data_IF_419983302142
#
_entry.id   IF_419983302142
#
_cell.length_a   1.000
_cell.length_b   1.000
_cell.length_c   1.000
_cell.angle_alpha   90.00
_cell.angle_beta   90.00
_cell.angle_gamma   90.00
#
_symmetry.space_group_name_H-M   'P 1'
#
loop_
_entity.id
_entity.type
_entity.pdbx_description
1 polymer ?
#
# COMPACT_ATOMS: atom_id res chain seq x y z
N UNK A 1 -10.30 9.31 -6.75
CA UNK A 1 -8.95 9.15 -7.60
C UNK A 1 -10.08 7.66 -8.05
N UNK A 2 -9.63 7.52 -9.76
CA UNK A 2 -10.07 6.72 -10.11
C UNK A 2 -9.51 5.34 -9.95
N UNK A 3 -10.00 4.27 -10.06
CA UNK A 3 -9.24 2.80 -10.00
C UNK A 3 -8.76 2.85 -11.42
N UNK A 4 -7.89 1.81 -11.70
CA UNK A 4 -7.44 1.61 -13.01
C UNK A 4 -6.41 -0.05 -12.85
N UNK A 5 -7.43 -0.81 -13.57
CA UNK A 5 -7.01 -2.00 -13.26
C UNK A 5 -5.95 -2.51 -13.86
N UNK A 6 -5.14 -3.81 -13.60
CA UNK A 6 -3.91 -4.52 -13.72
C UNK A 6 -4.31 -5.89 -14.33
N UNK A 7 -3.93 -6.49 -13.96
CA UNK A 7 -3.32 -8.17 -14.49
C UNK A 7 -3.31 -8.18 -13.25
N UNK A 8 -2.92 -7.57 -12.53
CA UNK A 8 -2.63 -8.28 -10.87
C UNK A 8 -3.73 -8.02 -9.59
N UNK A 9 -4.27 -6.70 -10.08
CA UNK A 9 -5.08 -6.04 -9.24
C UNK A 9 -6.62 -5.85 -10.28
N UNK A 10 -7.50 -6.90 -10.62
CA UNK A 10 -8.79 -6.86 -11.41
C UNK A 10 -9.56 -5.68 -10.49
N UNK A 11 -10.72 -5.63 -11.45
CA UNK A 11 -11.82 -4.46 -10.72
C UNK A 11 -12.68 -5.28 -10.22
N UNK A 12 -12.62 -6.32 -10.23
CA UNK A 12 -13.58 -7.59 -9.14
C UNK A 12 -12.86 -7.82 -8.25
N UNK A 13 -11.68 -8.06 -8.17
CA UNK A 13 -10.48 -8.12 -6.72
C UNK A 13 -10.68 -6.81 -6.07
N UNK A 14 -10.25 -5.67 -6.50
CA UNK A 14 -10.68 -4.58 -6.07
C UNK A 14 -11.68 -3.99 -5.07
N UNK A 15 -13.22 -4.25 -6.10
CA UNK A 15 -14.07 -4.33 -5.60
C UNK A 15 -14.84 -5.66 -4.43
N UNK A 16 -14.05 -6.87 -4.65
CA UNK A 16 -14.24 -7.54 -3.45
C UNK A 16 -13.45 -6.79 -2.22
N UNK A 17 -12.51 -6.30 -2.08
CA UNK A 17 -11.66 -6.05 -1.05
C UNK A 17 -12.70 -4.79 -0.64
N UNK A 18 -13.08 -3.46 -1.27
CA UNK A 18 -13.85 -2.84 -0.88
C UNK A 18 -14.82 -2.88 0.08
N UNK A 19 -15.74 -4.29 -0.93
CA UNK A 19 -16.83 -4.10 -0.18
C UNK A 19 -17.00 -5.37 1.20
N UNK A 20 -15.73 -5.87 1.37
CA UNK A 20 -15.37 -6.72 2.75
C UNK A 20 -14.28 -5.83 3.77
N UNK A 21 -14.19 -4.45 3.41
CA UNK A 21 -13.65 -3.87 4.19
C UNK A 21 -14.78 -2.91 5.40
N UNK A 22 -14.34 -3.28 6.51
CA UNK A 22 -15.01 -3.22 8.04
C UNK A 22 -15.60 -1.71 8.08
N UNK A 23 -14.55 -1.30 8.42
CA UNK A 23 -14.49 0.44 8.20
C UNK A 23 -15.34 1.75 7.61
N UNK A 24 -16.01 0.82 6.51
CA UNK A 24 -16.49 1.72 4.85
C UNK A 24 -15.29 1.98 4.26
N UNK A 25 -16.33 2.88 3.38
CA UNK A 25 -15.40 3.41 2.22
C UNK A 25 -14.71 5.19 2.25
N UNK A 26 -14.99 5.91 3.30
CA UNK A 26 -14.72 7.21 3.29
C UNK A 26 -13.64 7.37 4.89
N UNK A 27 -12.84 6.46 4.98
CA UNK A 27 -11.91 6.46 6.56
C UNK A 27 -10.57 7.24 5.93
N UNK A 28 -9.59 7.23 7.12
CA UNK A 28 -8.52 7.41 6.53
C UNK A 28 -7.52 6.26 5.92
N UNK A 29 -7.86 5.07 6.35
CA UNK A 29 -7.61 3.95 5.81
C UNK A 29 -8.52 2.95 4.47
N UNK A 30 -9.42 3.82 3.90
CA UNK A 30 -10.14 3.42 3.11
C UNK A 30 -9.72 3.24 1.64
N UNK A 31 -10.46 3.33 0.74
CA UNK A 31 -10.64 3.42 -1.04
C UNK A 31 -9.74 3.97 -1.35
N UNK A 32 -9.65 5.47 -1.07
CA UNK A 32 -9.17 6.76 -1.64
C UNK A 32 -7.60 6.40 -0.94
N UNK A 33 -7.10 5.92 0.17
CA UNK A 33 -5.88 5.27 0.69
C UNK A 33 -5.33 5.00 -0.07
N UNK A 34 -5.87 3.39 -0.23
CA UNK A 34 -5.62 2.27 -1.28
C UNK A 34 -5.30 2.84 -2.45
N UNK A 35 -6.03 4.32 -3.69
CA UNK A 35 -5.61 4.02 -4.81
C UNK A 35 -4.43 4.99 -4.73
N UNK A 36 -4.26 5.86 -3.96
CA UNK A 36 -2.91 6.51 -3.75
C UNK A 36 -1.81 6.00 -3.59
N UNK A 37 -2.23 4.74 -2.41
CA UNK A 37 -0.78 3.78 -2.47
C UNK A 37 -0.55 2.98 -3.48
N UNK A 38 -1.51 2.89 -4.68
CA UNK A 38 -1.67 1.78 -5.75
C UNK A 38 -0.33 3.08 -7.04
N UNK A 39 -0.99 4.19 -6.95
CA UNK A 39 -0.55 5.01 -8.01
C UNK A 39 1.25 5.50 -7.15
N UNK A 40 1.11 5.91 -5.90
CA UNK A 40 2.65 6.01 -5.36
C UNK A 40 3.83 4.39 -5.96
N UNK A 41 3.02 3.28 -5.18
CA UNK A 41 3.89 2.34 -5.53
C UNK A 41 4.02 1.51 -7.20
N UNK A 42 3.16 2.34 -7.71
CA UNK A 42 3.80 1.89 -9.70
C UNK A 42 4.32 2.97 -9.92
N UNK A 43 4.33 4.32 -9.40
CA UNK A 43 5.58 5.14 -9.75
C UNK A 43 7.20 4.75 -8.89
N UNK A 44 7.18 4.26 -7.71
CA UNK A 44 8.39 3.70 -7.20
C UNK A 44 8.86 2.71 -7.47
N UNK A 45 8.12 1.63 -8.01
CA UNK A 45 8.29 0.25 -8.64
C UNK A 45 9.17 0.56 -10.27
N UNK A 46 8.29 1.39 -10.70
CA UNK A 46 8.57 1.55 -12.41
C UNK A 46 10.16 2.36 -12.03
N UNK A 47 10.60 3.07 -11.07
CA UNK A 47 12.30 3.59 -11.11
C UNK A 47 12.80 2.82 -10.62
N UNK A 48 12.72 1.97 -9.55
CA UNK A 48 13.52 1.15 -8.82
C UNK A 48 13.63 -0.24 -9.05
N UNK A 49 12.68 -0.87 -10.30
CA UNK A 49 12.52 -1.99 -10.30
C UNK A 49 11.87 -3.10 -9.67
N UNK A 50 11.41 -2.27 -7.98
CA UNK A 50 10.84 -3.13 -7.35
C UNK A 50 9.51 -4.39 -7.94
N UNK A 51 9.30 -5.49 -7.86
CA UNK A 51 8.47 -6.26 -8.16
C UNK A 51 7.12 -5.77 -8.31
N UNK A 52 6.85 -4.87 -9.25
CA UNK A 52 5.10 -4.22 -9.65
C UNK A 52 3.99 -5.17 -8.99
N UNK A 53 4.09 -6.34 -9.74
CA UNK A 53 2.49 -7.21 -8.97
C UNK A 53 2.81 -7.48 -7.01
N UNK A 54 3.85 -7.43 -6.26
CA UNK A 54 3.96 -7.08 -5.19
C UNK A 54 2.97 -6.42 -4.40
N UNK A 55 3.97 -5.22 -4.68
CA UNK A 55 3.73 -3.62 -4.67
C UNK A 55 1.93 -3.49 -4.62
N UNK A 56 1.65 -3.89 -6.03
CA UNK A 56 0.12 -3.28 -6.30
C UNK A 56 -0.94 -4.20 -5.64
N UNK A 57 -0.53 -5.52 -4.89
CA UNK A 57 -1.03 -6.17 -4.07
C UNK A 57 -1.10 -5.80 -2.20
N UNK A 58 0.10 -5.27 -2.18
CA UNK A 58 0.22 -4.43 -1.20
C UNK A 58 -0.79 -3.71 -0.94
N UNK A 59 -0.38 -2.32 -2.09
CA UNK A 59 -1.00 -1.15 -2.09
C UNK A 59 -2.76 -1.07 -1.19
N UNK A 60 -3.52 -2.38 -2.27
CA UNK A 60 -4.88 -2.88 -1.80
C UNK A 60 -5.10 -3.51 -0.73
N UNK A 61 -4.65 -4.31 -0.49
CA UNK A 61 -4.72 -5.62 0.96
C UNK A 61 -4.01 -4.94 2.16
N UNK A 62 -2.58 -4.36 2.48
CA UNK A 62 -2.20 -3.66 3.65
C UNK A 62 -2.88 -2.86 4.99
N UNK A 63 -3.62 -2.29 4.89
CA UNK A 63 -4.99 -1.73 5.74
C UNK A 63 -6.43 -2.46 5.71
N UNK A 64 -6.56 -3.61 4.07
CA UNK A 64 -7.84 -3.74 4.46
C UNK A 64 -8.57 -4.29 5.29
N UNK A 65 -7.86 -5.09 6.32
CA UNK A 65 -8.16 -5.44 7.26
C UNK A 65 -7.98 -5.13 9.02
N UNK A 66 -7.79 -3.11 8.61
CA UNK A 66 -7.83 -2.84 9.75
C UNK A 66 -9.34 -3.11 10.71
N UNK A 67 -9.48 -2.90 11.82
CA UNK A 67 -10.60 -2.75 12.30
C UNK A 67 -10.91 -1.51 12.84
N UNK A 68 -10.32 -0.60 13.22
CA UNK A 68 -10.26 0.98 13.80
C UNK A 68 -9.65 1.73 12.78
N UNK A 69 -9.85 3.04 13.19
CA UNK A 69 -9.38 4.19 12.47
C UNK A 69 -7.80 4.67 13.25
N UNK A 70 -7.79 4.45 14.17
CA UNK A 70 -7.02 4.89 15.31
C UNK A 70 -5.77 3.85 15.21
N UNK A 71 -5.50 3.33 16.84
CA UNK A 71 -4.72 2.44 17.32
C UNK A 71 -5.06 0.85 16.85
N UNK A 72 -4.64 0.39 15.82
CA UNK A 72 -4.76 -1.01 15.56
C UNK A 72 -3.50 -1.84 15.09
N UNK A 73 -2.83 -1.76 16.39
CA UNK A 73 -1.47 -2.67 16.01
C UNK A 73 -1.36 -4.24 15.45
N UNK A 74 -2.41 -4.50 15.25
CA UNK A 74 -2.69 -6.23 14.54
C UNK A 74 -2.84 -6.04 13.27
N UNK A 75 -3.35 -4.64 12.40
CA UNK A 75 -3.80 -4.62 11.30
C UNK A 75 -2.98 -5.27 10.47
N UNK A 76 -1.46 -5.28 10.22
CA UNK A 76 -0.33 -5.65 9.74
C UNK A 76 -0.56 -7.43 9.43
N UNK A 77 -0.66 -7.72 10.72
CA UNK A 77 -0.60 -9.10 10.74
C UNK A 77 -2.26 -10.17 10.26
N UNK A 78 -2.60 -9.59 10.40
CA UNK A 78 -4.24 -9.75 9.44
C UNK A 78 -4.47 -9.66 8.42
N UNK A 79 -3.61 -8.25 8.02
CA UNK A 79 -3.21 -8.26 6.12
C UNK A 79 -2.80 -9.55 5.86
N UNK A 80 -1.32 -9.62 6.62
CA UNK A 80 -0.45 -11.11 6.16
C UNK A 80 -1.21 -11.94 5.85
N UNK A 81 -2.36 -12.84 7.24
CA UNK A 81 -2.49 -13.68 6.86
C UNK A 81 -4.47 -13.24 6.05
N UNK A 82 -4.96 -12.15 5.41
CA UNK A 82 -5.67 -12.52 4.51
C UNK A 82 -4.83 -12.67 2.67
N UNK A 83 -3.82 -12.40 2.96
CA UNK A 83 -2.57 -12.66 1.73
C UNK A 83 -2.72 -14.01 1.56
N UNK A 84 -2.74 -14.67 2.30
CA UNK A 84 -2.53 -15.81 2.19
C UNK A 84 -3.73 -16.76 2.07
N UNK A 85 -4.62 -16.58 2.75
CA UNK A 85 -6.35 -16.92 2.61
C UNK A 85 -7.11 -16.39 0.97
N UNK A 86 -6.10 -14.92 0.42
CA UNK A 86 -6.10 -14.93 -1.25
C UNK A 86 -5.35 -15.47 -1.92
N UNK A 87 -4.46 -16.22 -1.87
CA UNK A 87 -3.71 -16.85 -2.92
C UNK A 87 -4.09 -17.95 -3.43
N UNK A 88 -4.45 -17.87 -4.63
CA UNK A 88 -5.15 -19.40 -5.39
C UNK A 88 -6.43 -18.70 -5.69
N UNK A 89 -7.09 -17.96 -4.74
CA UNK A 89 -7.79 -17.22 -5.52
C UNK A 89 -8.48 -16.33 -6.20
N UNK A 90 -8.04 -15.19 -5.73
CA UNK A 90 -7.87 -13.96 -6.77
C UNK A 90 -6.35 -13.13 -7.29
N UNK A 91 -5.36 -13.74 -6.83
CA UNK A 91 -3.86 -13.88 -7.44
C UNK A 91 -3.26 -15.05 -7.52
N UNK A 92 -2.64 -15.06 -8.01
CA UNK A 92 -1.16 -16.42 -7.98
C UNK A 92 0.44 -15.89 -7.74
N UNK A 93 0.80 -15.87 -7.10
CA UNK A 93 2.16 -15.78 -6.48
C UNK A 93 3.49 -16.60 -6.35
N UNK A 94 4.22 -16.63 -7.10
CA UNK A 94 5.16 -17.97 -6.23
C UNK A 94 5.86 -17.27 -5.14
N UNK A 95 6.22 -18.50 -4.31
CA UNK A 95 6.50 -18.64 -2.79
C UNK A 95 7.10 -17.41 -2.57
N UNK A 96 8.42 -17.38 -3.03
CA UNK A 96 9.59 -15.75 -2.89
C UNK A 96 8.31 -14.61 -2.91
N UNK A 97 7.95 -14.04 -3.92
CA UNK A 97 6.78 -13.07 -4.09
C UNK A 97 5.79 -13.02 -2.91
N UNK A 98 5.22 -14.25 -2.81
CA UNK A 98 4.19 -14.69 -1.60
C UNK A 98 5.16 -14.03 0.13
N UNK A 99 6.31 -14.31 0.46
CA UNK A 99 6.46 -13.93 1.33
C UNK A 99 7.12 -12.74 1.46
N UNK A 100 7.15 -11.98 0.34
CA UNK A 100 7.38 -10.74 0.41
C UNK A 100 5.98 -9.65 0.52
N UNK A 101 5.47 -10.16 -0.16
CA UNK A 101 4.48 -9.27 0.29
C UNK A 101 3.41 -9.58 2.07
N UNK A 102 3.38 -10.66 2.23
CA UNK A 102 3.76 -10.90 3.27
C UNK A 102 3.82 -10.15 4.66
N UNK A 103 5.80 -10.17 4.58
CA UNK A 103 6.17 -9.47 5.28
C UNK A 103 6.09 -8.06 5.11
N UNK A 104 5.57 -7.73 3.89
CA UNK A 104 5.76 -5.69 3.78
C UNK A 104 4.38 -5.37 4.01
N UNK A 105 3.19 -6.82 4.46
CA UNK A 105 1.95 -6.35 4.93
C UNK A 105 2.28 -6.41 6.73
N UNK A 106 3.07 -7.10 6.88
CA UNK A 106 3.24 -7.20 8.50
C UNK A 106 3.73 -5.95 9.18
N UNK A 107 4.94 -5.63 8.33
CA UNK A 107 5.81 -4.71 9.22
C UNK A 107 5.59 -3.42 8.71
N UNK A 108 4.87 -3.18 7.44
CA UNK A 108 4.68 -1.61 7.16
C UNK A 108 4.62 -0.38 8.35
N UNK A 109 4.06 -0.96 8.99
CA UNK A 109 3.93 0.20 10.52
C UNK A 109 5.13 0.35 11.40
N UNK A 110 5.64 -0.75 11.18
CA UNK A 110 6.69 -0.81 12.43
C UNK A 110 7.96 0.66 12.45
N UNK A 111 7.88 1.21 11.12
CA UNK A 111 9.12 2.04 11.13
C UNK A 111 10.06 1.69 10.35
N UNK A 112 10.50 0.49 10.23
CA UNK A 112 11.67 0.05 9.62
C UNK A 112 12.00 0.79 8.19
N UNK A 113 13.33 1.24 7.66
CA UNK A 113 13.54 1.54 6.47
C UNK A 113 14.70 1.11 5.78
N UNK A 114 14.76 -0.57 6.02
CA UNK A 114 15.47 -1.65 5.42
C UNK A 114 14.89 -2.93 5.11
N UNK A 115 14.56 -3.61 3.99
CA UNK A 115 14.07 -4.59 3.37
C UNK A 115 14.68 -4.99 2.12
N UNK A 116 13.78 -6.02 1.38
CA UNK A 116 14.28 -6.58 -0.19
C UNK A 116 13.56 -4.99 -0.23
N UNK A 117 14.11 -5.05 -1.85
CA UNK A 117 14.05 -3.32 -2.71
C UNK A 117 12.27 -3.68 -2.59
N UNK A 118 11.57 -4.70 -2.93
CA UNK A 118 10.58 -4.75 -3.17
C UNK A 118 9.25 -4.27 -1.83
N UNK A 119 10.11 -4.43 -0.82
CA UNK A 119 9.36 -4.66 0.38
C UNK A 119 9.29 -2.97 1.02
N UNK A 120 10.74 -2.26 0.76
CA UNK A 120 10.70 -0.63 0.74
C UNK A 120 9.77 -0.08 0.01
N UNK A 121 9.65 -0.69 -1.67
CA UNK A 121 8.80 0.32 -2.44
C UNK A 121 7.41 -0.10 -2.16
N UNK A 122 6.98 -1.06 -1.08
CA UNK A 122 5.73 -1.24 -0.58
C UNK A 122 5.45 0.09 0.83
N UNK A 123 6.77 -0.15 1.27
CA UNK A 123 6.64 1.02 2.68
C UNK A 123 6.38 2.47 2.65
N UNK A 124 7.52 2.70 1.01
CA UNK A 124 7.28 3.98 0.87
C UNK A 124 6.29 4.47 -0.04
N UNK A 125 5.49 3.37 -0.64
CA UNK A 125 4.02 3.86 -1.27
C UNK A 125 3.04 4.71 -0.02
N UNK A 126 3.12 3.98 1.10
CA UNK A 126 2.23 4.09 1.94
C UNK A 126 2.72 5.38 2.92
N UNK A 127 3.99 5.50 3.08
CA UNK A 127 4.46 6.47 3.58
C UNK A 127 4.78 8.14 2.78
N UNK A 128 4.48 7.78 1.87
CA UNK A 128 4.40 8.66 0.60
C UNK A 128 2.58 9.43 0.78
N UNK A 129 1.68 8.76 1.09
CA UNK A 129 0.10 9.19 1.42
C UNK A 129 0.02 9.73 2.92
N UNK A 130 1.11 9.88 3.86
CA UNK A 130 0.74 10.57 5.16
C UNK A 130 0.13 11.82 5.25
N UNK A 131 -0.08 12.43 3.98
CA UNK A 131 -0.38 13.65 4.04
C UNK A 131 -1.98 13.97 4.30
N UNK A 132 -2.82 12.47 4.32
CA UNK A 132 -4.15 12.45 4.58
C UNK A 132 -4.39 12.22 6.29
N UNK A 133 -3.61 12.31 6.76
CA UNK A 133 -3.34 12.38 8.63
C UNK A 133 -2.76 14.00 8.97
N UNK A 134 -2.28 14.79 7.68
CA UNK A 134 -1.65 15.91 7.82
C UNK A 134 -0.52 16.00 7.88
N UNK A 135 0.57 14.95 7.72
CA UNK A 135 1.84 14.52 8.17
C UNK A 135 2.42 14.45 6.72
N UNK A 136 3.72 16.01 6.75
CA UNK A 136 4.38 15.86 5.35
C UNK A 136 5.25 14.56 5.24
N UNK A 137 5.29 13.93 4.62
CA UNK A 137 6.14 12.50 4.50
C UNK A 137 7.99 13.43 4.07
N UNK A 138 8.88 12.62 5.33
CA UNK A 138 9.86 13.34 5.53
C UNK A 138 11.14 11.97 4.99
N UNK A 139 11.55 12.39 4.38
CA UNK A 139 12.94 11.47 3.83
C UNK A 139 13.61 10.59 4.82
N UNK A 140 13.89 10.73 6.08
CA UNK A 140 14.45 9.96 6.49
C UNK A 140 13.70 8.77 6.90
N UNK A 141 12.32 8.53 7.01
CA UNK A 141 11.69 7.43 7.29
C UNK A 141 11.16 7.24 6.19
N UNK A 142 11.56 7.21 4.73
CA UNK A 142 11.27 6.59 3.17
C UNK A 142 12.75 5.97 3.21
N UNK A 143 12.88 4.60 2.44
CA UNK A 143 13.29 3.59 2.32
C UNK A 143 14.29 3.94 1.01
N UNK A 144 13.76 3.96 -0.38
CA UNK A 144 14.45 4.13 -1.84
C UNK A 144 15.05 5.57 -1.76
N UNK A 145 16.16 5.45 -2.49
CA UNK A 145 16.26 6.86 -3.10
C UNK A 145 15.42 7.55 -4.08
N UNK A 146 14.99 7.35 -4.75
CA UNK A 146 13.55 7.39 -5.69
C UNK A 146 12.64 8.44 -4.87
N UNK A 147 12.15 7.98 -3.99
CA UNK A 147 10.93 7.93 -2.89
C UNK A 147 11.67 9.35 -2.33
N UNK A 148 12.46 9.52 -1.66
CA UNK A 148 13.20 10.57 -1.10
C UNK A 148 13.38 11.53 -1.92
N UNK A 149 13.69 11.72 -3.15
CA UNK A 149 13.33 12.85 -4.13
C UNK A 149 12.10 13.62 -3.72
N UNK A 150 12.14 15.32 -3.44
CA UNK A 150 11.48 16.29 -3.00
C UNK A 150 10.42 16.72 -4.18
N UNK A 151 10.81 16.12 -5.11
CA UNK A 151 9.43 16.32 -6.17
C UNK A 151 9.05 15.13 -6.53
N UNK A 152 9.41 13.98 -6.14
CA UNK A 152 8.41 12.73 -5.34
C UNK A 152 7.55 12.76 -4.08
N UNK A 153 8.23 13.45 -2.88
CA UNK A 153 7.59 13.86 -1.97
C UNK A 153 6.59 14.86 -2.09
N UNK A 154 6.68 15.71 -2.97
CA UNK A 154 5.87 16.94 -3.37
C UNK A 154 5.06 16.73 -4.02
N UNK A 155 4.82 15.92 -4.89
CA UNK A 155 3.59 15.17 -5.70
C UNK A 155 2.71 14.51 -4.95
N UNK A 156 3.21 13.79 -4.55
CA UNK A 156 2.81 12.38 -3.19
C UNK A 156 1.78 13.14 -2.23
N UNK A 157 2.55 14.54 -1.54
CA UNK A 157 1.91 15.23 -0.60
C UNK A 157 0.51 16.06 -1.13
N UNK A 158 0.72 16.32 -2.31
CA UNK A 158 0.00 17.16 -3.05
C UNK A 158 -1.31 16.25 -3.26
N UNK A 159 -1.71 15.02 -3.76
CA UNK A 159 -2.15 14.05 -4.10
C UNK A 159 -3.69 13.98 -2.85
N UNK A 160 -2.19 13.20 -1.37
CA UNK A 160 -3.13 13.51 -0.30
C UNK A 160 -3.72 14.37 0.22
N UNK A 161 -3.46 15.49 -0.02
CA UNK A 161 -4.66 16.91 1.17
C UNK A 161 -5.45 16.38 -0.38
N UNK A 162 -5.86 16.11 -1.57
CA UNK A 162 -7.30 16.24 -2.44
C UNK A 162 -8.32 15.28 -1.73
N UNK A 163 -8.73 15.42 -1.09
CA UNK A 163 -10.15 14.61 -0.23
C UNK A 163 -11.17 14.74 -1.89
N UNK A 164 -11.61 13.58 -2.10
CA UNK A 164 -11.79 12.85 -3.41
C UNK A 164 -13.19 14.16 -3.56
N UNK A 165 -12.89 14.71 -5.12
CA UNK A 165 -14.02 15.44 -5.77
C UNK A 165 -14.67 14.25 -6.31
#
# INVERSE_FOLDING_TARGET
>A
MIFEPSETVTQAFFDHLVSSHSLGHHGFHGKDHWLRVLKNGREVASATGANLRVVELFAVIHDSKRENEDYDPDHGRRAAEYVRALQGAWFSLGTPELELLCHACLLHSDGFTRADLTVQACWDADRLDLGRVGIRPDPRYLCTSHAKQAHVIHAAYDRSLRRGL
#
